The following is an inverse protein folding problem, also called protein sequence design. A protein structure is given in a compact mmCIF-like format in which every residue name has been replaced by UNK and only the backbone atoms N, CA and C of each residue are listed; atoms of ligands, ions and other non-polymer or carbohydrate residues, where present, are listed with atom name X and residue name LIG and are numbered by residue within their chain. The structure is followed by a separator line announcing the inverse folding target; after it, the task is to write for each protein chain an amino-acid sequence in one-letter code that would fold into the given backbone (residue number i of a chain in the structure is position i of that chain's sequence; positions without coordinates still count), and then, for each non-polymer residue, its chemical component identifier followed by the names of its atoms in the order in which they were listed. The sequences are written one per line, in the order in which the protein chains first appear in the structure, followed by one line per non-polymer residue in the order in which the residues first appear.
data_IF_564115379494
#
_entry.id   IF_564115379494
#
_cell.length_a   1.000
_cell.length_b   1.000
_cell.length_c   1.000
_cell.angle_alpha   90.00
_cell.angle_beta   90.00
_cell.angle_gamma   90.00
#
_symmetry.space_group_name_H-M   'P 1'
#
loop_
_entity.id
_entity.type
_entity.pdbx_description
1 polymer ?
#
# COMPACT_ATOMS: atom_id res chain seq x y z
N UNK A 1 -38.57 7.26 30.57
CA UNK A 1 -37.66 7.87 29.90
C UNK A 1 -36.80 7.51 29.24
N UNK A 2 -36.49 7.02 27.89
CA UNK A 2 -35.45 6.21 27.11
C UNK A 2 -35.20 7.11 26.37
N UNK A 3 -33.54 7.20 26.82
CA UNK A 3 -32.42 7.80 26.00
C UNK A 3 -32.06 7.13 25.18
N UNK A 4 -32.53 6.96 23.70
CA UNK A 4 -32.25 6.27 22.52
C UNK A 4 -30.58 7.27 21.93
N UNK A 5 -29.04 6.82 22.42
CA UNK A 5 -28.09 7.10 22.01
C UNK A 5 -27.55 5.60 20.91
N UNK A 6 -27.37 6.20 20.15
CA UNK A 6 -26.87 4.92 18.76
C UNK A 6 -25.60 4.65 19.56
N UNK A 7 -24.91 4.03 20.64
CA UNK A 7 -23.59 3.31 20.42
C UNK A 7 -23.03 2.39 19.82
N UNK A 8 -22.05 2.96 18.95
CA UNK A 8 -21.52 2.18 17.91
C UNK A 8 -20.38 1.58 19.21
N UNK A 9 -20.88 0.67 19.26
CA UNK A 9 -19.65 -0.15 20.58
C UNK A 9 -18.90 -0.67 19.19
N UNK A 10 -17.59 -0.34 19.17
CA UNK A 10 -16.46 -0.90 18.21
C UNK A 10 -15.57 -2.16 19.40
N UNK A 11 -16.66 -3.19 19.24
CA UNK A 11 -15.95 -4.40 19.87
C UNK A 11 -14.15 -4.77 19.23
N UNK A 12 -13.67 -3.80 20.55
CA UNK A 12 -12.21 -3.95 20.43
C UNK A 12 -12.17 -5.43 21.22
N UNK A 13 -11.59 -6.09 20.22
CA UNK A 13 -10.75 -7.76 20.61
C UNK A 13 -10.28 -7.70 21.82
N UNK A 14 -11.11 -8.61 23.21
CA UNK A 14 -10.33 -7.98 24.62
C UNK A 14 -9.23 -9.17 24.20
N UNK A 15 -7.81 -8.45 23.59
CA UNK A 15 -6.57 -8.32 24.49
C UNK A 15 -6.37 -8.32 25.53
N UNK A 16 -6.70 -7.87 26.22
CA UNK A 16 -6.94 -7.08 27.61
C UNK A 16 -6.01 -8.63 28.53
N UNK A 17 -6.34 -9.64 28.39
CA UNK A 17 -6.27 -11.10 29.34
C UNK A 17 -4.29 -11.57 28.84
N UNK A 18 -4.11 -11.37 27.62
CA UNK A 18 -2.95 -11.37 27.56
C UNK A 18 -1.89 -11.05 27.45
N UNK A 19 -0.71 -11.09 28.53
CA UNK A 19 0.16 -10.33 29.52
C UNK A 19 1.52 -10.28 28.59
N UNK A 20 1.63 -11.15 27.18
CA UNK A 20 2.66 -10.88 26.36
C UNK A 20 2.39 -10.52 25.33
N UNK A 21 3.17 -9.84 24.30
CA UNK A 21 2.93 -9.83 22.80
C UNK A 21 2.84 -11.56 21.95
N UNK A 22 3.99 -12.03 22.14
CA UNK A 22 3.17 -13.52 21.79
C UNK A 22 2.28 -14.04 22.14
N UNK A 23 1.74 -14.29 23.01
CA UNK A 23 -0.06 -14.53 23.39
C UNK A 23 -1.08 -13.72 22.32
N UNK A 24 -0.93 -12.58 22.22
CA UNK A 24 -1.44 -11.31 21.24
C UNK A 24 -1.08 -11.95 19.66
N UNK A 25 0.22 -12.29 19.52
CA UNK A 25 0.33 -12.63 18.20
C UNK A 25 -0.31 -13.53 17.89
N UNK A 26 -0.91 -14.55 18.99
CA UNK A 26 -0.62 -16.11 17.96
C UNK A 26 -2.21 -15.66 17.96
N UNK A 27 -3.05 -15.00 18.85
CA UNK A 27 -4.55 -14.80 18.11
C UNK A 27 -5.01 -14.36 16.99
N UNK A 28 -3.63 -12.93 16.60
CA UNK A 28 -4.13 -12.66 15.25
C UNK A 28 -3.06 -13.34 14.34
N UNK A 29 -2.08 -14.13 14.28
CA UNK A 29 -1.73 -15.40 13.51
C UNK A 29 -3.01 -16.26 13.15
N UNK A 30 -3.71 -16.70 13.74
CA UNK A 30 -5.05 -18.02 14.09
C UNK A 30 -6.06 -16.77 12.95
N UNK A 31 -6.81 -15.85 13.89
CA UNK A 31 -7.12 -14.57 12.75
C UNK A 31 -6.83 -14.50 11.08
N UNK A 32 -5.35 -14.20 10.91
CA UNK A 32 -5.39 -13.81 9.74
C UNK A 32 -5.62 -15.19 8.54
N UNK A 33 -4.81 -16.23 9.51
CA UNK A 33 -5.09 -17.24 8.74
C UNK A 33 -6.99 -17.66 8.11
N UNK A 34 -6.93 -18.12 9.33
CA UNK A 34 -8.96 -18.15 9.16
C UNK A 34 -9.25 -17.30 8.13
N UNK A 35 -9.32 -15.72 8.31
CA UNK A 35 -9.83 -15.36 7.54
C UNK A 35 -8.67 -15.32 6.18
N UNK A 36 -8.08 -15.77 5.90
CA UNK A 36 -7.54 -16.00 4.64
C UNK A 36 -8.54 -17.55 3.88
N UNK A 37 -8.64 -18.24 4.57
CA UNK A 37 -9.37 -19.31 4.22
C UNK A 37 -10.99 -19.53 4.19
N UNK A 38 -11.58 -18.20 4.55
CA UNK A 38 -12.48 -17.81 4.78
C UNK A 38 -13.33 -16.57 3.90
N UNK A 39 -12.20 -16.71 3.13
CA UNK A 39 -13.08 -15.04 2.30
C UNK A 39 -13.14 -14.01 2.85
N UNK A 40 -12.43 -14.01 4.01
CA UNK A 40 -12.88 -12.68 5.21
C UNK A 40 -11.78 -11.56 4.84
N UNK A 41 -10.46 -11.68 3.92
CA UNK A 41 -10.24 -10.39 3.36
C UNK A 41 -11.03 -10.10 2.12
N UNK A 42 -10.92 -8.69 2.09
CA UNK A 42 -11.34 -8.00 1.36
C UNK A 42 -10.77 -6.36 0.93
N UNK A 43 -10.34 -5.89 -0.64
CA UNK A 43 -9.90 -4.43 -0.88
C UNK A 43 -10.46 -3.66 -0.51
N UNK A 44 -9.99 -2.55 -0.33
CA UNK A 44 -10.74 -1.17 -0.38
C UNK A 44 -10.47 -0.21 -1.49
N UNK A 45 -10.77 0.24 -2.46
CA UNK A 45 -10.71 0.88 -3.26
C UNK A 45 -10.36 2.32 -3.53
N UNK A 46 -9.33 3.31 -3.35
CA UNK A 46 -9.44 4.15 -3.02
C UNK A 46 -9.15 5.36 -4.32
N UNK A 47 -9.88 5.86 -5.30
CA UNK A 47 -9.57 6.58 -6.67
C UNK A 47 -8.62 7.78 -6.57
N UNK A 48 -7.78 7.98 -7.37
CA UNK A 48 -7.06 8.72 -7.58
C UNK A 48 -7.36 10.00 -8.57
N UNK A 49 -7.51 11.12 -7.77
CA UNK A 49 -8.12 11.85 -8.88
C UNK A 49 -6.79 12.38 -10.02
N UNK A 50 -7.10 12.72 -10.94
CA UNK A 50 -5.96 13.85 -11.89
C UNK A 50 -6.52 15.09 -12.03
N UNK A 51 -5.07 15.93 -11.95
CA UNK A 51 -5.08 17.26 -11.86
C UNK A 51 -5.14 18.10 -13.54
N UNK A 52 -4.98 16.81 -14.35
CA UNK A 52 -4.14 17.29 -15.86
C UNK A 52 -5.56 16.77 -16.94
N UNK A 53 -6.48 15.90 -16.63
CA UNK A 53 -6.94 14.44 -17.41
C UNK A 53 -7.98 14.36 -16.50
N UNK A 54 -9.62 14.47 -17.49
CA UNK A 54 -10.99 13.73 -16.93
C UNK A 54 -10.52 12.48 -16.83
N UNK A 55 -10.05 11.51 -16.90
CA UNK A 55 -9.37 10.33 -17.15
C UNK A 55 -9.33 10.19 -15.41
N UNK A 56 -9.92 9.35 -14.33
CA UNK A 56 -9.82 8.89 -13.05
C UNK A 56 -9.95 7.61 -12.54
N UNK A 57 -9.28 6.69 -13.68
CA UNK A 57 -9.34 5.43 -13.38
C UNK A 57 -8.00 4.93 -12.64
N UNK A 58 -7.71 5.26 -11.86
CA UNK A 58 -6.36 4.90 -11.22
C UNK A 58 -6.84 4.72 -9.53
N UNK A 59 -6.43 3.87 -9.09
CA UNK A 59 -6.68 3.01 -7.82
C UNK A 59 -5.76 2.94 -6.56
N UNK A 60 -5.44 3.53 -5.51
CA UNK A 60 -4.97 2.82 -4.67
C UNK A 60 -6.03 1.95 -3.88
N UNK A 61 -5.28 0.75 -3.51
CA UNK A 61 -5.87 -0.45 -2.61
C UNK A 61 -5.00 -0.86 -1.28
N UNK A 62 -6.30 -0.97 -0.69
CA UNK A 62 -6.13 -1.18 1.04
C UNK A 62 -6.32 -2.45 1.51
N UNK A 63 -6.28 -3.28 1.76
CA UNK A 63 -6.53 -4.86 2.90
C UNK A 63 -7.11 -4.11 3.68
N UNK A 64 -8.80 -5.01 3.97
CA UNK A 64 -9.55 -4.92 5.15
C UNK A 64 -9.58 -6.38 5.41
N UNK A 65 -9.97 -7.04 7.09
CA UNK A 65 -9.94 -7.78 6.70
C UNK A 65 -11.45 -8.05 7.88
N UNK A 66 -12.14 -9.28 7.82
CA UNK A 66 -14.06 -9.40 8.86
C UNK A 66 -13.07 -9.78 9.76
N UNK A 67 -13.64 -9.87 11.38
CA UNK A 67 -13.36 -10.87 11.90
C UNK A 67 -14.62 -12.24 11.84
N UNK A 68 -14.88 -13.00 12.40
CA UNK A 68 -15.82 -13.56 12.31
C UNK A 68 -17.44 -13.73 12.41
N UNK A 69 -17.46 -12.20 12.88
CA UNK A 69 -19.09 -11.73 13.20
C UNK A 69 -19.19 -10.42 12.37
N UNK A 70 -18.21 -10.55 11.45
CA UNK A 70 -18.43 -9.53 9.79
C UNK A 70 -18.24 -7.93 10.12
N UNK A 71 -17.51 -7.77 11.61
CA UNK A 71 -16.83 -6.43 11.85
C UNK A 71 -15.60 -6.40 11.40
N UNK A 72 -15.31 -5.10 10.50
CA UNK A 72 -14.10 -4.68 10.11
C UNK A 72 -12.87 -4.65 10.91
N UNK A 73 -11.91 -5.12 10.15
CA UNK A 73 -10.53 -4.68 11.08
C UNK A 73 -9.80 -3.98 10.44
N UNK A 74 -9.29 -3.24 10.92
CA UNK A 74 -8.20 -2.62 10.00
C UNK A 74 -6.72 -2.64 10.03
N UNK A 75 -5.81 -2.35 8.83
CA UNK A 75 -4.77 -3.40 8.84
C UNK A 75 -3.55 -2.46 9.77
N UNK A 76 -3.95 -1.95 10.05
CA UNK A 76 -3.16 -1.12 11.57
C UNK A 76 -3.07 -2.08 12.85
N UNK A 77 -4.44 -2.82 12.81
CA UNK A 77 -4.58 -3.84 13.85
C UNK A 77 -3.79 -5.57 13.89
N UNK A 78 -3.73 -5.55 12.97
CA UNK A 78 -3.32 -7.54 12.30
C UNK A 78 -1.71 -7.35 11.82
N UNK A 79 -1.54 -6.18 10.90
CA UNK A 79 -0.63 -6.25 9.91
C UNK A 79 0.83 -6.04 10.92
N UNK A 80 1.12 -5.51 11.96
CA UNK A 80 1.90 -5.96 12.66
C UNK A 80 2.38 -7.04 13.13
N UNK A 81 1.47 -7.88 13.49
CA UNK A 81 1.40 -9.18 13.59
C UNK A 81 1.75 -10.33 12.93
N UNK A 82 0.96 -9.90 11.63
CA UNK A 82 1.13 -10.17 10.55
C UNK A 82 2.67 -10.48 9.88
N UNK A 83 3.44 -9.11 9.90
CA UNK A 83 4.76 -8.97 9.94
C UNK A 83 6.10 -9.47 10.83
N UNK A 84 5.71 -9.76 12.37
CA UNK A 84 6.30 -10.26 13.08
C UNK A 84 6.34 -11.77 13.17
N UNK A 85 5.59 -12.04 12.12
CA UNK A 85 5.14 -13.84 12.29
C UNK A 85 5.69 -14.66 10.88
N UNK A 86 6.02 -13.20 10.25
CA UNK A 86 6.03 -13.94 8.80
C UNK A 86 5.28 -14.29 7.91
N UNK A 87 3.77 -13.57 8.06
CA UNK A 87 2.82 -14.26 7.12
C UNK A 87 2.83 -12.50 6.00
N UNK A 88 3.46 -11.78 5.86
CA UNK A 88 3.31 -10.77 5.15
C UNK A 88 3.14 -11.41 3.55
N UNK A 89 3.97 -12.08 2.94
CA UNK A 89 4.46 -12.79 2.22
C UNK A 89 3.06 -13.63 1.32
N UNK A 90 2.54 -13.85 2.33
CA UNK A 90 0.68 -14.64 1.84
C UNK A 90 0.18 -13.95 2.04
N UNK A 91 -0.06 -12.75 2.60
CA UNK A 91 -0.63 -11.67 2.19
C UNK A 91 -1.06 -10.23 1.21
N UNK A 92 0.53 -10.73 0.91
CA UNK A 92 0.89 -9.47 -0.45
C UNK A 92 0.83 -9.96 -1.74
N UNK A 93 0.76 -11.87 -1.59
CA UNK A 93 0.04 -12.60 -2.74
C UNK A 93 -1.20 -12.82 -2.73
N UNK A 94 -2.59 -12.68 -1.84
CA UNK A 94 -3.41 -12.29 -1.89
C UNK A 94 -3.77 -11.25 -1.88
N UNK A 95 -3.47 -10.25 -1.82
CA UNK A 95 -3.66 -8.84 -1.80
C UNK A 95 -3.16 -8.41 -3.78
N UNK A 96 -2.46 -8.88 -4.33
CA UNK A 96 -1.80 -8.63 -5.60
C UNK A 96 -2.90 -9.45 -6.29
N UNK A 97 -3.28 -10.66 -5.95
CA UNK A 97 -4.14 -11.27 -6.75
C UNK A 97 -5.60 -11.00 -6.87
N UNK A 98 -6.12 -10.45 -5.79
CA UNK A 98 -7.28 -9.34 -5.42
C UNK A 98 -7.32 -8.20 -6.32
N UNK A 99 -6.16 -7.72 -6.76
CA UNK A 99 -5.77 -6.25 -7.53
C UNK A 99 -5.86 -6.77 -8.77
N UNK A 100 -5.69 -7.51 -9.26
CA UNK A 100 -5.83 -8.12 -10.54
C UNK A 100 -6.74 -8.49 -10.73
N UNK A 101 -8.13 -9.35 -9.86
CA UNK A 101 -8.99 -9.50 -10.42
C UNK A 101 -9.89 -8.56 -10.45
N UNK A 102 -9.66 -7.20 -9.35
CA UNK A 102 -10.42 -6.05 -9.50
C UNK A 102 -10.07 -5.29 -10.52
N UNK A 103 -8.99 -5.06 -11.21
CA UNK A 103 -8.37 -4.52 -12.83
C UNK A 103 -8.91 -5.58 -14.14
N UNK A 104 -9.45 -6.78 -13.94
CA UNK A 104 -10.08 -7.76 -14.68
C UNK A 104 -11.74 -7.47 -15.00
N UNK A 105 -11.92 -6.76 -13.68
CA UNK A 105 -13.49 -6.63 -13.26
C UNK A 105 -14.34 -5.13 -13.98
N UNK A 106 -12.96 -4.15 -13.30
CA UNK A 106 -13.63 -2.30 -12.88
C UNK A 106 -12.61 -1.78 -14.66
N UNK A 107 -11.81 -2.49 -15.46
CA UNK A 107 -11.30 -1.78 -16.56
C UNK A 107 -10.32 -0.76 -15.80
N UNK A 108 -9.66 -0.83 -14.45
CA UNK A 108 -8.55 0.43 -13.92
C UNK A 108 -7.80 0.62 -15.03
N UNK A 109 -7.25 1.35 -15.28
CA UNK A 109 -6.16 2.23 -16.11
C UNK A 109 -4.80 2.11 -15.03
N UNK A 110 -4.84 2.09 -13.77
CA UNK A 110 -3.55 1.50 -12.86
C UNK A 110 -4.73 1.36 -11.76
N UNK A 111 -3.85 0.22 -11.13
CA UNK A 111 -3.90 -0.11 -9.78
C UNK A 111 -2.76 -0.17 -8.97
N UNK A 112 -2.31 0.63 -7.40
CA UNK A 112 -1.27 0.74 -6.88
C UNK A 112 -1.42 0.25 -5.21
N UNK A 113 -0.67 -1.24 -5.55
CA UNK A 113 -0.33 -2.16 -4.50
C UNK A 113 1.00 -2.25 -4.12
N UNK A 114 0.42 -1.79 -2.09
CA UNK A 114 1.23 -1.87 -1.31
C UNK A 114 2.35 -3.60 -1.29
N UNK A 115 3.62 -3.70 -1.03
CA UNK A 115 4.04 -4.69 -1.18
C UNK A 115 4.82 -4.65 0.33
N UNK A 116 5.23 -5.55 1.35
CA UNK A 116 5.97 -5.54 2.32
C UNK A 116 7.75 -5.87 1.98
N UNK A 117 8.53 -5.20 3.05
CA UNK A 117 9.65 -5.68 3.03
C UNK A 117 10.10 -6.80 3.15
N UNK A 118 9.07 -7.62 3.03
CA UNK A 118 9.25 -9.33 3.25
C UNK A 118 9.12 -10.03 1.90
N UNK A 119 8.33 -8.95 1.21
CA UNK A 119 7.99 -9.58 -0.17
C UNK A 119 9.34 -8.56 -1.69
N UNK A 120 9.35 -7.51 -0.87
CA UNK A 120 10.97 -6.76 -1.57
C UNK A 120 11.98 -7.69 -1.97
N UNK A 121 12.83 -8.88 -0.43
CA UNK A 121 13.35 -9.70 -0.99
C UNK A 121 13.08 -11.26 -1.81
N UNK A 122 11.98 -11.13 -2.01
CA UNK A 122 11.52 -12.15 -2.93
C UNK A 122 11.59 -12.26 -4.17
N UNK A 123 13.03 -12.81 -5.26
CA UNK A 123 13.78 -12.68 -6.12
C UNK A 123 12.46 -13.51 -6.73
N UNK A 124 11.54 -14.41 -6.77
CA UNK A 124 10.09 -14.76 -7.41
C UNK A 124 9.18 -14.24 -7.72
N UNK A 125 8.84 -13.04 -7.18
CA UNK A 125 7.63 -12.21 -7.32
C UNK A 125 7.69 -11.21 -8.88
N UNK A 126 8.15 -10.95 -9.35
CA UNK A 126 8.02 -9.93 -10.69
C UNK A 126 7.62 -11.29 -11.32
N UNK A 127 8.27 -12.45 -11.33
CA UNK A 127 7.81 -13.28 -12.76
C UNK A 127 6.68 -13.87 -12.43
N UNK A 128 6.48 -14.12 -10.97
CA UNK A 128 4.91 -14.65 -10.02
C UNK A 128 3.74 -13.95 -11.12
N UNK A 129 4.20 -12.67 -10.68
CA UNK A 129 3.24 -11.42 -11.01
C UNK A 129 2.75 -11.47 -12.41
N UNK A 130 3.83 -11.33 -12.94
CA UNK A 130 4.17 -11.11 -14.71
C UNK A 130 2.94 -12.68 -15.23
N UNK A 131 3.38 -13.85 -14.76
CA UNK A 131 2.76 -15.07 -15.44
C UNK A 131 0.89 -14.82 -14.87
N UNK A 132 0.60 -14.06 -13.43
CA UNK A 132 -0.85 -13.63 -12.89
C UNK A 132 -1.32 -12.85 -13.93
N UNK A 133 -0.93 -12.03 -14.15
CA UNK A 133 -1.19 -10.62 -15.15
C UNK A 133 -2.04 -11.10 -16.44
N UNK A 134 -0.52 -11.87 -17.05
CA UNK A 134 -0.54 -12.43 -18.37
C UNK A 134 -1.58 -13.58 -18.25
N UNK A 135 -2.34 -14.17 -16.90
CA UNK A 135 -3.40 -14.95 -17.44
C UNK A 135 -4.46 -14.45 -17.22
N UNK A 136 -4.90 -13.39 -16.72
CA UNK A 136 -5.62 -12.51 -16.48
C UNK A 136 -6.02 -11.33 -17.82
N UNK A 137 -5.39 -11.79 -19.09
CA UNK A 137 -4.85 -11.14 -20.10
C UNK A 137 -5.22 -9.39 -19.87
N UNK A 138 -4.78 -8.86 -19.09
CA UNK A 138 -4.35 -7.49 -18.88
C UNK A 138 -2.82 -6.97 -18.99
N UNK A 139 -2.82 -6.11 -19.30
CA UNK A 139 -1.20 -5.18 -19.94
C UNK A 139 -0.68 -5.19 -18.10
N UNK A 140 0.56 -5.39 -17.93
CA UNK A 140 1.29 -5.19 -16.64
C UNK A 140 1.24 -3.99 -16.45
N UNK A 141 0.85 -3.05 -17.57
CA UNK A 141 0.93 -0.80 -16.78
C UNK A 141 -0.39 -1.23 -16.11
N UNK A 142 -1.04 -2.19 -15.87
CA UNK A 142 -2.24 -1.87 -15.41
C UNK A 142 -1.62 -1.70 -13.27
N UNK A 143 -0.87 -2.56 -13.42
CA UNK A 143 -0.45 -2.59 -11.60
C UNK A 143 1.10 -1.39 -11.45
N UNK A 144 1.16 -0.97 -10.14
CA UNK A 144 2.15 -0.41 -9.99
C UNK A 144 2.25 -0.74 -8.40
N UNK A 145 3.51 -1.34 -8.35
CA UNK A 145 3.90 -1.62 -6.99
C UNK A 145 4.36 -0.40 -6.38
N UNK A 146 4.05 0.00 -4.86
CA UNK A 146 4.26 0.72 -3.65
C UNK A 146 5.37 -0.16 -2.74
N UNK A 147 5.67 1.05 -2.18
CA UNK A 147 7.11 1.01 -1.27
C UNK A 147 6.90 2.12 -0.55
N UNK A 148 6.70 1.82 0.74
CA UNK A 148 6.85 3.57 1.70
C UNK A 148 8.39 3.83 1.88
N UNK A 149 9.03 4.86 2.15
CA UNK A 149 10.29 5.68 1.80
C UNK A 149 10.77 5.21 2.85
N UNK A 150 10.93 4.63 4.51
CA UNK A 150 11.58 4.40 5.21
C UNK A 150 11.79 2.53 5.29
N UNK A 151 10.61 1.75 4.51
CA UNK A 151 11.18 0.42 4.01
C UNK A 151 11.92 0.89 2.86
N UNK A 152 11.79 1.01 1.97
CA UNK A 152 12.85 1.54 0.49
C UNK A 152 14.11 2.19 0.95
N UNK A 153 14.30 2.97 1.98
CA UNK A 153 15.60 3.28 2.38
C UNK A 153 16.34 2.58 3.22
N UNK A 154 15.76 1.53 3.89
CA UNK A 154 15.63 0.60 5.19
C UNK A 154 16.75 -0.83 3.74
N UNK A 155 16.02 -1.30 3.31
CA UNK A 155 16.10 -2.20 2.19
C UNK A 155 16.19 -1.42 0.64
N UNK A 156 17.08 -0.79 0.66
CA UNK A 156 17.63 -0.27 -0.74
C UNK A 156 17.64 -1.12 -1.95
N UNK A 157 19.02 -1.90 -1.67
CA UNK A 157 19.52 -2.82 -2.55
C UNK A 157 18.27 -3.63 -3.38
N UNK A 158 18.11 -4.47 -2.03
CA UNK A 158 16.37 -5.07 -2.68
C UNK A 158 15.41 -4.48 -3.24
N UNK A 159 15.18 -3.03 -2.73
CA UNK A 159 14.38 -2.07 -3.61
C UNK A 159 14.54 -2.14 -4.66
N UNK A 160 15.87 -1.46 -4.96
CA UNK A 160 16.46 -1.32 -6.39
C UNK A 160 16.38 -2.87 -7.20
N UNK A 161 17.19 -4.20 -7.36
CA UNK A 161 16.93 -5.24 -7.99
C UNK A 161 15.53 -5.57 -8.15
N UNK A 162 14.15 -5.25 -7.22
CA UNK A 162 13.05 -5.38 -7.61
C UNK A 162 12.25 -4.68 -8.60
N UNK A 163 12.59 -3.51 -8.10
CA UNK A 163 11.56 -2.19 -9.06
C UNK A 163 12.10 -2.41 -10.75
N UNK A 164 13.97 -2.54 -10.86
CA UNK A 164 14.37 -3.16 -12.25
C UNK A 164 13.47 -4.26 -12.89
N UNK A 165 13.79 -5.82 -11.96
CA UNK A 165 12.75 -6.66 -12.17
C UNK A 165 11.44 -6.62 -12.96
N UNK A 166 10.72 -5.67 -11.95
CA UNK A 166 9.50 -4.97 -12.31
C UNK A 166 9.31 -4.60 -13.29
N UNK A 167 10.05 -3.41 -13.78
CA UNK A 167 10.05 -2.64 -15.09
C UNK A 167 10.32 -3.34 -16.10
N UNK A 168 11.39 -4.72 -15.94
CA UNK A 168 11.50 -5.79 -17.07
C UNK A 168 10.61 -6.78 -17.89
N UNK A 169 9.23 -6.39 -16.53
CA UNK A 169 8.05 -7.19 -16.96
C UNK A 169 7.29 -6.36 -17.01
N UNK A 170 7.12 -5.11 -17.71
CA UNK A 170 6.86 -3.62 -17.88
C UNK A 170 5.81 -2.72 -16.76
N UNK A 171 5.64 -3.77 -15.57
CA UNK A 171 5.18 -3.10 -14.25
C UNK A 171 5.98 -1.22 -14.05
N UNK A 172 4.92 -1.04 -13.24
CA UNK A 172 5.27 0.41 -12.66
C UNK A 172 5.47 0.35 -11.53
N UNK A 173 6.77 1.68 -10.51
CA UNK A 173 6.97 1.49 -9.45
C UNK A 173 7.01 2.81 -9.04
N UNK A 174 6.27 2.80 -7.58
CA UNK A 174 6.13 3.88 -6.37
C UNK A 174 6.94 3.69 -5.19
N UNK A 175 7.26 4.84 -5.06
CA UNK A 175 7.49 5.21 -3.24
C UNK A 175 6.33 5.74 -2.41
N UNK A 176 5.96 5.56 -2.12
CA UNK A 176 4.79 6.50 -1.13
C UNK A 176 4.82 7.09 0.49
N UNK A 177 4.49 7.27 0.88
CA UNK A 177 4.88 8.48 2.07
C UNK A 177 6.05 9.32 2.10
N UNK A 178 6.18 9.96 0.65
CA UNK A 178 7.52 10.36 0.16
C UNK A 178 7.73 11.69 1.06
N UNK A 179 8.93 11.93 1.17
CA UNK A 179 9.43 13.29 1.60
C UNK A 179 9.45 13.37 2.98
N UNK A 180 9.02 12.41 3.97
CA UNK A 180 8.73 12.76 5.82
C UNK A 180 10.71 12.77 6.28
N UNK A 181 11.21 12.10 5.30
CA UNK A 181 12.90 11.65 5.93
C UNK A 181 13.58 12.32 4.89
N UNK A 182 15.77 12.51 5.17
CA UNK A 182 16.05 12.74 4.37
C UNK A 182 16.73 12.43 3.30
N UNK A 183 16.12 11.16 3.11
CA UNK A 183 16.28 9.63 2.18
C UNK A 183 15.62 10.10 0.59
N UNK A 184 14.48 10.96 0.81
CA UNK A 184 14.27 11.78 -0.49
C UNK A 184 14.72 11.98 -1.79
N UNK A 185 16.22 12.70 -1.67
CA UNK A 185 16.82 12.96 -2.41
C UNK A 185 17.54 11.38 -3.20
N UNK A 186 18.47 10.94 -2.36
CA UNK A 186 18.66 9.61 -2.47
C UNK A 186 18.20 8.17 -3.51
N UNK A 187 16.76 7.93 -2.66
CA UNK A 187 15.83 7.04 -3.24
C UNK A 187 15.77 7.42 -4.92
N UNK A 188 15.52 9.03 -5.24
CA UNK A 188 15.05 9.61 -6.28
C UNK A 188 16.30 8.84 -7.22
N UNK A 189 17.81 9.45 -6.96
CA UNK A 189 19.01 9.06 -7.16
C UNK A 189 19.24 7.80 -7.84
N UNK A 190 18.99 6.66 -6.80
CA UNK A 190 19.30 5.59 -6.74
C UNK A 190 17.94 4.43 -7.20
N UNK A 191 16.92 4.64 -7.34
CA UNK A 191 15.63 3.92 -7.45
C UNK A 191 15.26 4.22 -8.64
N UNK A 192 14.70 3.58 -10.03
CA UNK A 192 14.10 3.50 -10.76
C UNK A 192 12.75 3.41 -10.12
N UNK A 193 11.88 4.59 -10.51
CA UNK A 193 11.02 4.60 -10.26
C UNK A 193 9.71 5.52 -11.18
N UNK A 194 8.05 5.14 -11.32
CA UNK A 194 7.57 5.78 -12.22
C UNK A 194 6.42 7.56 -11.28
N UNK A 195 6.63 6.62 -9.67
CA UNK A 195 5.31 8.04 -9.28
C UNK A 195 6.16 7.94 -8.12
N UNK A 196 5.69 9.06 -7.67
CA UNK A 196 6.08 9.21 -6.00
C UNK A 196 4.93 9.73 -5.36
N UNK A 197 4.62 9.21 -4.06
CA UNK A 197 3.29 9.81 -3.31
C UNK A 197 4.09 10.68 -2.29
N UNK A 198 3.13 11.93 -2.17
CA UNK A 198 3.86 12.72 -0.94
C UNK A 198 3.10 12.83 0.18
N UNK A 199 3.58 12.36 0.95
CA UNK A 199 3.16 12.07 2.26
C UNK A 199 2.04 12.92 2.79
N UNK A 200 1.00 12.70 3.33
CA UNK A 200 -0.21 13.81 3.55
C UNK A 200 0.10 14.66 4.96
N UNK A 201 1.30 14.10 5.93
CA UNK A 201 1.40 15.21 6.86
C UNK A 201 1.86 16.41 5.99
N UNK A 202 2.88 16.62 4.87
CA UNK A 202 2.93 17.65 4.62
C UNK A 202 2.03 18.11 3.61
N UNK A 203 0.64 17.60 3.02
CA UNK A 203 -0.14 18.22 2.34
C UNK A 203 -0.96 19.09 3.58
N UNK A 204 -1.03 18.69 4.79
CA UNK A 204 -2.33 18.98 5.94
C UNK A 204 -1.62 20.59 6.36
N UNK A 205 -2.63 21.23 6.03
CA UNK A 205 -2.63 22.45 6.10
C UNK A 205 -1.31 23.50 5.20
N UNK A 206 -0.96 23.11 4.00
CA UNK A 206 0.28 23.30 3.03
C UNK A 206 0.04 25.14 2.42
N UNK A 207 -1.83 25.41 2.31
CA UNK A 207 -2.12 26.46 1.79
C UNK A 207 -1.65 27.33 2.66
N UNK A 208 -1.40 27.56 4.14
CA UNK A 208 -0.85 28.43 4.84
C UNK A 208 0.47 28.45 5.34
N UNK A 209 1.25 27.34 4.96
CA UNK A 209 2.53 26.53 5.53
C UNK A 209 3.76 27.29 4.87
N UNK A 210 4.02 28.19 4.63
CA UNK A 210 5.20 28.18 3.20
C UNK A 210 6.52 27.47 3.17
N UNK A 211 6.95 26.96 4.48
CA UNK A 211 7.96 25.79 4.54
C UNK A 211 7.62 24.49 4.16
N UNK A 212 6.43 24.22 4.54
CA UNK A 212 5.60 23.12 3.84
C UNK A 212 5.62 23.42 1.73
N UNK A 213 5.18 24.40 1.49
CA UNK A 213 5.17 24.41 0.30
C UNK A 213 6.28 24.70 -0.60
N UNK A 214 7.66 25.57 -0.31
CA UNK A 214 8.92 24.98 -0.51
C UNK A 214 8.83 23.95 -0.35
N UNK A 215 9.01 22.61 0.73
CA UNK A 215 9.31 21.71 0.85
C UNK A 215 8.92 20.89 0.22
N UNK A 216 7.44 20.81 -0.35
CA UNK A 216 6.78 19.98 -1.72
C UNK A 216 6.83 20.73 -2.90
N UNK A 217 7.07 21.61 -3.48
CA UNK A 217 7.85 22.44 -4.56
C UNK A 217 8.60 21.73 -5.01
N UNK A 218 9.73 21.54 -4.05
CA UNK A 218 11.15 21.28 -4.29
C UNK A 218 11.23 19.40 -4.71
N UNK A 219 10.04 18.86 -3.60
CA UNK A 219 10.12 17.47 -4.19
C UNK A 219 9.50 17.12 -5.44
N UNK A 220 8.38 18.24 -5.82
CA UNK A 220 8.20 17.83 -7.21
C UNK A 220 8.91 18.50 -8.21
N UNK A 221 9.68 19.46 -8.30
CA UNK A 221 10.86 19.69 -9.42
C UNK A 221 12.12 17.88 -9.25
N UNK A 222 12.39 18.00 -8.41
CA UNK A 222 13.56 16.78 -8.07
C UNK A 222 12.95 15.57 -8.79
N UNK A 223 11.13 14.92 -8.53
CA UNK A 223 10.77 14.32 -9.30
C UNK A 223 10.69 14.28 -10.86
N UNK A 224 10.13 15.73 -11.37
CA UNK A 224 9.99 15.96 -12.22
C UNK A 224 11.08 16.23 -13.07
N UNK A 225 12.31 16.70 -13.00
CA UNK A 225 13.70 16.30 -13.71
C UNK A 225 14.18 15.00 -13.93
N UNK A 226 13.50 13.99 -13.21
CA UNK A 226 13.69 12.27 -13.36
C UNK A 226 12.44 11.87 -14.30
N UNK A 227 11.95 12.38 -14.74
CA UNK A 227 10.43 11.98 -15.53
C UNK A 227 9.53 11.38 -14.23
N UNK A 228 9.59 11.19 -12.87
CA UNK A 228 8.88 10.71 -12.30
C UNK A 228 7.62 11.22 -11.49
N UNK A 229 6.40 10.85 -11.73
CA UNK A 229 4.95 11.74 -11.75
C UNK A 229 4.73 11.77 -10.08
N UNK A 230 3.86 12.52 -9.85
CA UNK A 230 3.77 12.92 -7.78
C UNK A 230 1.89 12.79 -7.92
N UNK A 231 1.50 12.43 -6.82
CA UNK A 231 0.82 12.08 -6.30
C UNK A 231 0.81 12.70 -4.95
N UNK A 232 -0.45 13.43 -4.34
CA UNK A 232 -0.74 13.90 -3.37
C UNK A 232 -1.39 12.86 -2.49
N UNK A 233 -1.22 12.74 -1.37
CA UNK A 233 -1.56 12.00 -0.40
C UNK A 233 -3.01 12.62 0.84
N UNK A 234 -3.61 12.19 0.59
CA UNK A 234 -4.92 12.65 2.33
C UNK A 234 -5.18 14.33 1.72
N UNK A 235 -5.15 14.49 0.57
CA UNK A 235 -6.05 16.05 0.17
C UNK A 235 -7.66 16.13 0.65
N UNK A 236 -7.48 16.75 1.64
CA UNK A 236 -9.01 17.26 1.93
C UNK A 236 -9.97 18.16 1.63
#
# INVERSE_FOLDING_TARGET
REEGGDKVVVHKVDLTSATSTKAKDAVWIKLIKSALMENRLHLVHQPIASLQSQENDMYDVVVRMKDPRGNEILPGDFLPAAQRNGLMKTLDRWIINAAVQFCASRRASRVFVRISSDSIADHGLAKWVSQLVKNAKLPTSVICFQVPEDVAAENMLPTQELAQQLGEFGFSFAIEHFGISTNAGRLLEQLTMDYIKIDGSLMQGLASNELKQTKVRSLVEMARARDVQTIAERVK
#
